data_IF_248432627031
#
_entry.id   IF_248432627031
#
_cell.length_a   1.000
_cell.length_b   1.000
_cell.length_c   1.000
_cell.angle_alpha   90.00
_cell.angle_beta   90.00
_cell.angle_gamma   90.00
#
_symmetry.space_group_name_H-M   'P 1'
#
loop_
_entity.id
_entity.type
_entity.pdbx_description
1 polymer ?
#
# COMPACT_ATOMS: atom_id res chain seq x y z
N UNK A 1 -26.50 11.03 -1.72
CA UNK A 1 -25.96 10.94 -2.64
C UNK A 1 -24.53 10.18 -2.82
N UNK A 2 -24.79 9.10 -3.72
CA UNK A 2 -23.22 8.16 -3.91
C UNK A 2 -22.06 9.44 -4.48
N UNK A 3 -20.97 9.15 -4.22
CA UNK A 3 -19.72 9.83 -4.78
C UNK A 3 -19.61 9.39 -6.13
N UNK A 4 -19.36 10.08 -7.13
CA UNK A 4 -18.96 9.56 -8.37
C UNK A 4 -17.62 9.07 -8.76
N UNK A 5 -17.78 7.82 -9.57
CA UNK A 5 -16.44 6.70 -9.89
C UNK A 5 -15.61 7.60 -9.73
N UNK A 6 -15.51 8.77 -10.63
CA UNK A 6 -14.21 9.75 -10.70
C UNK A 6 -13.68 10.12 -9.38
N UNK A 7 -14.71 10.71 -8.45
CA UNK A 7 -14.10 10.97 -7.10
C UNK A 7 -13.28 10.19 -6.46
N UNK A 8 -13.75 8.64 -6.41
CA UNK A 8 -13.31 7.49 -5.95
C UNK A 8 -11.91 6.94 -6.59
N UNK A 9 -11.62 7.04 -7.99
CA UNK A 9 -10.75 6.80 -8.53
C UNK A 9 -9.43 7.84 -7.62
N UNK A 10 -9.86 9.10 -7.89
CA UNK A 10 -9.14 10.16 -7.49
C UNK A 10 -8.52 10.16 -6.21
N UNK A 11 -9.41 9.77 -4.95
CA UNK A 11 -9.21 9.29 -3.83
C UNK A 11 -8.37 7.88 -3.74
N UNK A 12 -8.56 7.01 -4.57
CA UNK A 12 -7.99 6.23 -4.43
C UNK A 12 -6.10 6.27 -4.55
N UNK A 13 -5.77 7.01 -6.02
CA UNK A 13 -4.95 7.05 -6.20
C UNK A 13 -3.88 8.16 -4.84
N UNK A 14 -4.84 9.26 -4.75
CA UNK A 14 -4.18 10.07 -3.68
C UNK A 14 -3.91 9.30 -2.19
N UNK A 15 -4.62 8.00 -2.19
CA UNK A 15 -4.05 7.19 -0.55
C UNK A 15 -3.37 6.54 -0.95
N UNK A 16 -3.20 5.84 -2.20
CA UNK A 16 -2.27 4.94 -2.30
C UNK A 16 -0.62 6.05 -2.49
N UNK A 17 -0.59 7.02 -3.64
CA UNK A 17 0.66 7.91 -3.27
C UNK A 17 0.90 8.31 -1.92
N UNK A 18 0.35 8.60 -1.30
CA UNK A 18 0.58 8.69 0.35
C UNK A 18 0.94 7.72 1.09
N UNK A 19 0.54 6.65 1.23
CA UNK A 19 1.02 5.13 1.79
C UNK A 19 2.36 5.14 0.76
N UNK A 20 2.64 5.38 -0.05
CA UNK A 20 3.94 5.26 -0.99
C UNK A 20 5.06 5.85 -0.16
N UNK A 21 4.56 8.04 0.14
CA UNK A 21 5.70 8.63 0.13
C UNK A 21 6.00 8.14 1.82
N UNK A 22 4.61 7.92 2.49
CA UNK A 22 5.10 7.46 4.18
C UNK A 22 6.21 6.54 4.14
N UNK A 23 6.18 5.42 3.22
CA UNK A 23 6.97 4.53 3.23
C UNK A 23 8.35 4.99 3.19
N UNK A 24 8.57 5.86 2.49
CA UNK A 24 9.86 6.37 2.07
C UNK A 24 10.65 7.46 3.06
N UNK A 25 9.48 7.91 3.86
CA UNK A 25 9.95 9.29 4.72
C UNK A 25 10.19 8.33 6.10
N UNK A 26 9.93 6.91 6.10
CA UNK A 26 10.14 6.03 7.61
C UNK A 26 11.08 5.85 7.41
N UNK A 27 12.76 5.39 8.36
CA UNK A 27 13.51 4.55 8.44
C UNK A 27 13.30 3.06 8.59
N UNK A 28 13.69 2.62 8.04
CA UNK A 28 13.76 1.16 8.04
C UNK A 28 13.98 0.94 9.80
N UNK A 29 13.06 0.22 10.13
CA UNK A 29 13.26 -0.51 11.37
C UNK A 29 12.23 0.45 12.32
N UNK A 30 11.91 1.93 11.95
CA UNK A 30 11.05 2.39 12.95
C UNK A 30 9.74 1.81 13.55
N UNK A 31 9.09 2.18 14.97
CA UNK A 31 7.92 1.94 14.98
C UNK A 31 6.94 2.61 14.25
N UNK A 32 6.53 2.16 13.82
CA UNK A 32 5.05 2.55 12.98
C UNK A 32 5.53 1.76 11.53
N UNK A 33 6.21 1.85 10.94
CA UNK A 33 6.36 1.15 9.40
C UNK A 33 5.62 0.21 9.40
N UNK A 34 5.88 -0.85 10.35
CA UNK A 34 5.12 -2.43 10.18
C UNK A 34 3.42 -1.73 10.13
N UNK A 35 3.30 -1.29 10.94
CA UNK A 35 1.40 -0.82 10.87
C UNK A 35 1.21 -0.43 9.53
N UNK A 36 2.01 0.87 8.55
CA UNK A 36 1.86 1.09 7.28
C UNK A 36 1.91 0.33 6.19
N UNK A 37 3.14 -0.65 6.35
CA UNK A 37 3.33 -1.75 5.72
C UNK A 37 2.14 -2.56 5.52
N UNK A 38 1.30 -2.93 7.06
CA UNK A 38 0.01 -3.65 6.81
C UNK A 38 -1.31 -3.08 6.15
N UNK A 39 -0.92 -1.75 6.44
CA UNK A 39 -2.22 -0.97 5.83
C UNK A 39 -1.80 -0.76 3.84
N UNK A 40 -0.77 -0.85 3.94
CA UNK A 40 -0.60 -0.52 2.52
C UNK A 40 -0.89 -1.83 1.86
N UNK A 41 -0.77 -3.02 2.59
CA UNK A 41 -1.11 -4.46 2.13
C UNK A 41 -2.39 -4.92 1.60
N UNK A 42 -3.22 -4.46 2.83
CA UNK A 42 -4.19 -4.62 2.57
C UNK A 42 -5.61 -3.88 1.47
N UNK A 43 -4.64 -2.54 1.87
CA UNK A 43 -5.54 -1.37 0.96
C UNK A 43 -4.90 -2.63 -0.59
N UNK A 44 -4.36 -2.95 -1.04
CA UNK A 44 -4.02 -3.97 -2.37
C UNK A 44 -4.81 -4.78 -2.65
N UNK A 45 -5.22 -5.58 -0.81
CA UNK A 45 -5.55 -6.72 -1.08
C UNK A 45 -7.33 -6.77 -1.59
N UNK A 46 -7.50 -5.30 -1.01
CA UNK A 46 -9.21 -5.02 -0.92
C UNK A 46 -9.64 -4.37 -2.40
N UNK A 47 -8.54 -3.79 -3.39
CA UNK A 47 -8.74 -3.13 -4.23
C UNK A 47 -8.84 -4.44 -5.49
N UNK A 48 -9.06 -5.86 -5.14
CA UNK A 48 -8.89 -6.90 -6.36
C UNK A 48 -8.18 -7.12 -6.58
N UNK A 49 -6.70 -6.58 -6.16
CA UNK A 49 -5.35 -6.84 -6.86
C UNK A 49 -4.79 -8.84 -7.03
N UNK A 50 -5.87 -9.38 -7.49
CA UNK A 50 -5.47 -10.57 -7.66
C UNK A 50 -5.29 -10.68 -8.93
N UNK A 51 -5.32 -9.44 -9.45
CA UNK A 51 -4.93 -9.27 -11.03
C UNK A 51 -3.52 -8.12 -10.64
N UNK A 52 -2.58 -8.63 -11.77
CA UNK A 52 -1.46 -7.99 -11.26
C UNK A 52 -1.27 -6.24 -11.56
N UNK A 53 -0.59 -5.65 -10.70
CA UNK A 53 -0.86 -4.47 -10.83
C UNK A 53 -0.32 -3.74 -12.07
N UNK A 54 -0.83 -2.76 -12.96
CA UNK A 54 -0.46 -2.40 -14.00
C UNK A 54 1.03 -1.93 -13.80
N UNK A 55 1.44 -2.32 -14.34
CA UNK A 55 3.07 -0.98 -14.28
C UNK A 55 2.92 0.02 -15.04
N UNK A 56 3.48 1.05 -13.66
CA UNK A 56 3.23 2.51 -13.71
C UNK A 56 2.16 3.26 -13.55
N UNK A 57 1.13 2.13 -12.94
CA UNK A 57 -0.16 2.52 -12.00
C UNK A 57 0.64 3.35 -10.55
N UNK A 58 -0.97 3.96 -10.05
CA UNK A 58 0.01 4.21 -8.46
C UNK A 58 -0.37 2.98 -7.80
N UNK A 59 -1.18 2.33 -7.97
CA UNK A 59 -1.38 0.72 -7.37
C UNK A 59 0.50 -0.14 -7.43
N UNK A 60 0.77 -0.33 -8.62
CA UNK A 60 1.71 -0.52 -9.28
C UNK A 60 2.95 -0.41 -8.85
N UNK A 61 2.93 1.45 -8.18
CA UNK A 61 4.27 1.47 -7.60
C UNK A 61 4.64 1.01 -6.49
N UNK A 62 3.36 1.22 -5.23
CA UNK A 62 3.01 1.14 -4.13
C UNK A 62 3.61 -0.88 -3.80
N UNK A 63 2.68 -1.27 -4.94
CA UNK A 63 3.02 -2.88 -4.93
C UNK A 63 4.44 -3.19 -5.15
N UNK A 64 5.70 -2.34 -6.38
CA UNK A 64 6.48 -2.34 -6.01
C UNK A 64 7.31 -2.19 -4.48
N UNK A 65 7.31 -1.28 -3.98
CA UNK A 65 7.07 -0.25 -2.71
C UNK A 65 7.52 -1.73 -1.53
N UNK A 66 6.86 -2.41 -1.85
CA UNK A 66 6.56 -3.38 -0.59
C UNK A 66 7.20 -4.86 -0.78
N UNK A 67 7.69 -4.78 -2.16
CA UNK A 67 8.54 -5.69 -2.37
C UNK A 67 9.76 -5.66 -1.90
N UNK A 68 10.32 -3.91 -1.78
CA UNK A 68 11.38 -4.06 -0.90
C UNK A 68 11.61 -4.33 0.97
N UNK A 69 10.43 -4.94 1.52
CA UNK A 69 9.72 -5.18 2.45
C UNK A 69 9.04 -6.39 2.73
N UNK A 70 9.48 -7.25 2.11
CA UNK A 70 8.87 -8.93 2.29
C UNK A 70 8.36 -9.17 3.75
N UNK A 71 6.89 -9.58 3.33
CA UNK A 71 6.43 -10.09 4.50
C UNK A 71 6.93 -11.75 4.83
N UNK A 72 7.56 -11.57 5.55
CA UNK A 72 7.57 -13.35 6.76
C UNK A 72 6.57 -13.27 7.78
N UNK A 73 5.85 -13.93 7.68
CA UNK A 73 4.25 -14.52 8.31
C UNK A 73 4.67 -15.48 9.75
N UNK A 74 6.47 -15.67 9.87
CA UNK A 74 6.85 -16.24 10.81
C UNK A 74 7.94 -15.55 11.65
N UNK A 75 7.97 -13.95 11.36
CA UNK A 75 8.72 -13.31 12.08
C UNK A 75 7.95 -12.05 12.35
N UNK A 76 6.76 -11.99 11.45
CA UNK A 76 5.91 -10.39 11.40
C UNK A 76 4.85 -11.02 12.50
N UNK A 77 4.52 -11.98 13.24
CA UNK A 77 3.45 -12.40 13.72
C UNK A 77 3.79 -12.20 15.51
N UNK A 78 5.10 -11.47 15.95
CA UNK A 78 5.74 -11.87 17.26
C UNK A 78 5.28 -9.84 17.82
N UNK A 79 3.88 -9.30 17.96
CA UNK A 79 4.23 -8.16 18.65
C UNK A 79 2.95 -8.76 18.81
#
# INVERSE_FOLDING_TARGET
>A
MAASKESLERLHTAVVDKLTESIDAIPAGEKGLAAILNVARQMLKDEGIESVPVPGSATGKLADKLKEFPFDPTTDRSH
#
